data_IF_995437397332
#
_entry.id   IF_995437397332
#
_cell.length_a   1.000
_cell.length_b   1.000
_cell.length_c   1.000
_cell.angle_alpha   90.00
_cell.angle_beta   90.00
_cell.angle_gamma   90.00
#
_symmetry.space_group_name_H-M   'P 1'
#
loop_
_entity.id
_entity.type
_entity.pdbx_description
1 polymer ?
#
# COMPACT_ATOMS: atom_id res chain seq x y z
N UNK A 1 22.64 17.85 5.16
CA UNK A 1 21.55 17.34 3.18
C UNK A 1 20.60 16.25 3.98
N UNK A 2 21.03 15.36 4.39
CA UNK A 2 19.82 13.86 4.86
C UNK A 2 19.06 14.31 5.95
N UNK A 3 19.82 15.48 7.10
CA UNK A 3 18.91 15.55 8.14
C UNK A 3 17.33 16.33 7.68
N UNK A 4 17.34 17.26 6.58
CA UNK A 4 16.11 17.94 6.17
C UNK A 4 15.55 17.08 5.39
N UNK A 5 15.83 16.07 5.01
CA UNK A 5 14.82 15.04 4.46
C UNK A 5 14.20 13.94 5.32
N UNK A 6 14.66 13.66 6.26
CA UNK A 6 14.14 12.50 7.43
C UNK A 6 13.22 13.74 8.57
N UNK A 7 12.82 14.72 8.46
CA UNK A 7 11.87 15.64 9.14
C UNK A 7 11.14 15.58 8.22
N UNK A 8 10.24 14.90 9.25
CA UNK A 8 8.27 15.69 8.80
C UNK A 8 8.27 17.26 8.74
N UNK A 9 8.08 18.10 7.32
CA UNK A 9 7.58 19.10 7.11
C UNK A 9 6.46 19.56 8.30
N UNK A 10 6.30 21.06 8.87
CA UNK A 10 4.97 21.48 9.51
C UNK A 10 3.96 21.33 9.13
N UNK A 11 4.31 20.70 7.56
CA UNK A 11 3.30 20.89 6.92
C UNK A 11 2.37 19.71 6.30
N UNK A 12 3.45 18.29 6.78
CA UNK A 12 3.18 17.10 6.09
C UNK A 12 3.31 15.36 7.36
N UNK A 13 2.04 14.50 7.24
CA UNK A 13 2.43 13.35 8.01
C UNK A 13 3.84 12.75 7.48
N UNK A 14 3.99 12.35 6.42
CA UNK A 14 5.01 11.53 6.35
C UNK A 14 6.85 12.56 6.19
N UNK A 15 7.33 12.39 6.28
CA UNK A 15 9.26 12.50 6.02
C UNK A 15 9.01 12.93 4.50
N UNK A 16 9.27 13.68 3.89
CA UNK A 16 9.58 14.81 2.77
C UNK A 16 10.34 13.30 1.79
N UNK A 17 11.25 12.36 2.26
CA UNK A 17 11.86 11.69 1.01
C UNK A 17 10.55 10.25 0.79
N UNK A 18 9.89 10.09 1.54
CA UNK A 18 8.93 9.11 1.93
C UNK A 18 7.82 9.56 0.75
N UNK A 19 7.10 10.39 0.71
CA UNK A 19 6.15 11.37 -0.31
C UNK A 19 7.19 11.21 -2.03
N UNK A 20 8.79 11.64 -1.30
CA UNK A 20 8.74 11.95 -3.23
C UNK A 20 9.51 10.58 -3.48
N UNK A 21 9.40 9.65 -2.66
CA UNK A 21 9.15 8.18 -3.17
C UNK A 21 8.24 7.82 -3.98
N UNK A 22 6.69 7.53 -2.61
CA UNK A 22 5.49 8.05 -3.70
C UNK A 22 5.29 8.04 -4.56
N UNK A 23 5.69 9.41 -4.92
CA UNK A 23 5.45 10.67 -6.05
C UNK A 23 6.10 9.44 -7.31
N UNK A 24 7.31 9.35 -7.05
CA UNK A 24 8.43 8.79 -8.37
C UNK A 24 7.83 7.34 -8.41
N UNK A 25 7.67 6.51 -7.70
CA UNK A 25 6.85 5.20 -7.92
C UNK A 25 5.53 5.28 -8.55
N UNK A 26 4.90 6.26 -8.61
CA UNK A 26 3.48 6.68 -9.03
C UNK A 26 3.58 6.56 -10.18
N UNK A 27 4.59 7.58 -10.77
CA UNK A 27 5.08 7.90 -12.06
C UNK A 27 5.81 6.78 -13.06
N UNK A 28 7.16 5.81 -12.23
CA UNK A 28 7.44 4.86 -12.93
C UNK A 28 6.68 4.18 -13.04
N UNK A 29 5.62 3.66 -12.20
CA UNK A 29 4.83 2.36 -12.07
C UNK A 29 3.68 3.22 -13.39
N UNK A 30 2.95 4.15 -13.27
CA UNK A 30 2.71 4.66 -14.98
C UNK A 30 3.11 3.95 -16.18
N UNK A 31 4.14 4.51 -16.40
CA UNK A 31 5.22 4.27 -17.56
C UNK A 31 5.40 2.54 -17.61
N UNK A 32 5.70 2.09 -16.31
CA UNK A 32 5.86 0.47 -16.99
C UNK A 32 4.67 -0.03 -16.76
N UNK A 33 3.29 0.12 -16.33
CA UNK A 33 2.13 -0.41 -16.69
C UNK A 33 1.67 0.00 -18.23
N UNK A 34 1.88 0.78 -18.76
CA UNK A 34 1.83 1.36 -20.31
C UNK A 34 2.70 0.48 -21.03
N UNK A 35 3.96 0.46 -20.69
CA UNK A 35 5.01 -0.10 -21.35
C UNK A 35 4.50 -1.87 -21.55
N UNK A 36 4.26 -2.47 -20.21
CA UNK A 36 3.74 -3.77 -20.46
C UNK A 36 2.48 -4.23 -20.86
N UNK A 37 1.04 -3.41 -21.05
CA UNK A 37 -0.29 -3.15 -21.21
C UNK A 37 -0.42 -3.09 -22.76
N UNK A 38 0.30 -2.19 -23.57
CA UNK A 38 0.47 -1.85 -24.55
C UNK A 38 1.15 -2.85 -25.61
N UNK A 39 2.09 -3.73 -25.48
CA UNK A 39 2.58 -4.50 -26.23
C UNK A 39 1.67 -5.14 -27.34
N UNK A 40 2.27 -4.89 -28.43
CA UNK A 40 3.56 -5.18 -28.86
C UNK A 40 3.97 -4.33 -29.60
N UNK A 41 3.11 -3.08 -29.43
CA UNK A 41 3.47 -1.21 -29.73
C UNK A 41 4.55 -0.35 -28.91
N UNK A 42 5.17 -1.28 -27.92
CA UNK A 42 6.25 -0.80 -26.93
C UNK A 42 7.16 -1.33 -27.04
N UNK A 43 7.34 -2.51 -27.32
CA UNK A 43 8.89 -3.43 -27.46
C UNK A 43 9.02 -3.03 -28.94
N UNK A 44 11.02 -3.71 -28.95
CA UNK A 44 11.64 -3.86 -30.63
C UNK A 44 10.48 -4.27 -31.51
N UNK A 45 10.72 -3.08 -32.53
CA UNK A 45 9.72 -3.31 -33.70
C UNK A 45 8.81 -2.37 -33.83
N UNK A 46 7.70 -2.33 -32.45
CA UNK A 46 6.88 -1.36 -32.14
C UNK A 46 6.73 0.06 -32.49
N UNK A 47 5.66 0.70 -32.66
CA UNK A 47 5.58 2.21 -33.19
C UNK A 47 6.34 2.87 -31.85
N UNK A 48 6.35 2.17 -31.10
CA UNK A 48 6.19 3.28 -29.08
C UNK A 48 7.73 2.97 -28.89
N UNK A 49 8.21 2.26 -29.76
CA UNK A 49 9.78 1.69 -29.35
C UNK A 49 10.60 2.84 -28.97
N UNK A 50 11.04 4.04 -29.65
CA UNK A 50 11.73 5.27 -29.14
C UNK A 50 11.02 5.84 -27.77
N UNK A 51 10.18 5.49 -27.73
CA UNK A 51 9.22 7.03 -26.28
C UNK A 51 10.16 5.69 -25.02
N UNK A 52 9.98 4.44 -25.54
CA UNK A 52 10.26 3.44 -24.33
C UNK A 52 11.72 2.80 -24.79
N UNK A 53 12.33 3.41 -24.68
CA UNK A 53 14.09 2.97 -25.62
C UNK A 53 14.95 2.42 -24.43
N UNK A 54 14.52 3.20 -22.72
CA UNK A 54 14.78 2.66 -21.65
C UNK A 54 14.46 1.31 -21.25
N UNK A 55 12.86 1.11 -21.29
CA UNK A 55 12.54 -0.32 -21.39
C UNK A 55 13.21 -1.20 -22.06
N UNK A 56 12.92 -0.75 -23.36
CA UNK A 56 13.71 -1.60 -24.06
C UNK A 56 14.98 -2.15 -24.09
N UNK A 57 15.80 -1.49 -23.60
CA UNK A 57 17.20 -2.14 -23.15
C UNK A 57 17.06 -2.71 -21.92
N UNK A 58 16.03 -2.68 -20.87
CA UNK A 58 15.97 -3.61 -19.84
C UNK A 58 15.80 -5.00 -20.13
N UNK A 59 14.25 -4.67 -21.27
CA UNK A 59 13.92 -5.98 -22.33
C UNK A 59 15.03 -6.90 -22.81
N UNK A 60 15.76 -6.38 -23.45
CA UNK A 60 16.64 -7.29 -23.91
C UNK A 60 17.65 -8.16 -22.67
N UNK A 61 17.56 -7.86 -21.73
CA UNK A 61 18.33 -8.41 -20.56
C UNK A 61 17.10 -9.27 -20.04
N UNK A 62 15.79 -8.95 -19.79
CA UNK A 62 14.93 -9.58 -18.94
C UNK A 62 13.90 -9.74 -19.81
N UNK A 63 13.89 -10.73 -20.61
CA UNK A 63 13.13 -11.33 -21.80
C UNK A 63 11.61 -11.34 -21.23
N UNK A 64 11.00 -11.70 -19.95
CA UNK A 64 9.59 -11.77 -20.10
C UNK A 64 9.29 -10.25 -20.12
N UNK A 65 9.96 -8.75 -19.90
CA UNK A 65 9.46 -8.01 -20.33
C UNK A 65 9.53 -7.50 -22.01
N UNK A 66 10.24 -8.61 -22.71
CA UNK A 66 10.27 -8.26 -24.44
C UNK A 66 8.92 -9.33 -24.96
N UNK A 67 9.04 -10.17 -24.39
CA UNK A 67 7.91 -11.11 -25.41
C UNK A 67 6.45 -10.57 -24.74
N UNK A 68 5.76 -10.24 -26.05
CA UNK A 68 4.49 -9.91 -25.78
C UNK A 68 3.19 -10.83 -24.93
N UNK A 69 3.20 -11.83 -24.71
CA UNK A 69 2.59 -12.95 -24.38
C UNK A 69 2.95 -13.51 -23.27
N UNK A 70 3.90 -13.26 -22.58
CA UNK A 70 4.40 -12.85 -21.36
C UNK A 70 3.24 -12.56 -19.75
N UNK A 71 2.75 -14.08 -19.56
CA UNK A 71 1.49 -13.92 -18.57
C UNK A 71 1.90 -13.23 -17.24
N UNK A 72 2.96 -13.09 -16.08
CA UNK A 72 3.59 -12.76 -15.34
C UNK A 72 4.22 -10.99 -15.67
N UNK A 73 4.58 -10.49 -16.24
CA UNK A 73 4.81 -9.48 -16.87
C UNK A 73 3.53 -8.89 -16.80
N UNK A 74 2.15 -9.54 -17.42
CA UNK A 74 0.73 -8.87 -17.76
C UNK A 74 0.04 -8.88 -16.12
N UNK A 75 0.57 -9.62 -15.53
CA UNK A 75 0.06 -10.44 -14.30
C UNK A 75 0.17 -8.91 -13.16
N UNK A 76 1.67 -8.80 -13.39
CA UNK A 76 2.49 -7.97 -12.61
C UNK A 76 1.78 -6.42 -13.11
N UNK A 77 1.92 -6.72 -14.34
CA UNK A 77 1.27 -4.55 -14.68
C UNK A 77 0.19 -4.50 -14.31
N UNK A 78 -0.95 -5.66 -13.89
CA UNK A 78 -2.42 -4.59 -13.62
C UNK A 78 -2.25 -4.77 -12.14
N UNK A 79 -1.24 -5.46 -11.17
CA UNK A 79 -1.53 -5.19 -9.79
C UNK A 79 -0.62 -3.86 -9.62
N UNK A 80 0.41 -3.47 -10.62
CA UNK A 80 1.17 -1.87 -10.54
C UNK A 80 -0.41 -1.09 -10.26
N UNK A 81 -1.39 -1.13 -11.27
CA UNK A 81 -2.88 0.00 -11.70
C UNK A 81 -3.20 -0.33 -9.96
N UNK A 82 -3.28 -0.97 -9.18
CA UNK A 82 -3.80 -0.89 -8.11
C UNK A 82 -2.45 -0.24 -7.25
N UNK A 83 -1.40 -0.44 -6.90
CA UNK A 83 -0.47 -0.02 -6.26
C UNK A 83 -0.18 1.92 -6.95
N UNK A 84 -0.23 2.13 -7.77
CA UNK A 84 -0.65 4.10 -8.44
C UNK A 84 -1.97 4.36 -8.05
N UNK A 85 -2.69 3.65 -7.91
CA UNK A 85 -3.93 4.34 -7.29
C UNK A 85 -3.59 4.31 -5.76
N UNK A 86 -3.08 3.58 -5.05
CA UNK A 86 -2.78 3.56 -3.73
C UNK A 86 -1.48 4.90 -3.19
N UNK A 87 -0.53 4.95 -4.34
CA UNK A 87 0.39 5.85 -4.31
C UNK A 87 -0.09 7.37 -4.02
N UNK A 88 -1.41 7.80 -5.43
CA UNK A 88 -1.56 8.76 -5.39
C UNK A 88 -2.59 8.87 -4.22
N UNK A 89 -3.08 7.88 -3.73
CA UNK A 89 -4.23 8.45 -2.89
C UNK A 89 -3.42 8.48 -1.47
N UNK A 90 -1.91 7.92 -1.32
CA UNK A 90 -1.14 8.72 0.10
C UNK A 90 -0.84 9.47 0.04
N UNK A 91 -0.54 10.29 -1.41
CA UNK A 91 -0.14 11.69 -1.66
C UNK A 91 -1.15 12.42 -0.90
N UNK A 92 -2.55 12.18 -1.60
CA UNK A 92 -4.11 13.08 -1.04
C UNK A 92 -3.97 13.29 0.08
N UNK A 93 -4.07 11.99 1.28
CA UNK A 93 -4.28 11.96 2.09
C UNK A 93 -2.91 12.79 3.46
N UNK A 94 -1.61 12.64 2.69
CA UNK A 94 -0.72 13.09 3.46
C UNK A 94 -0.65 14.91 3.77
N UNK A 95 -1.37 15.56 2.10
CA UNK A 95 -1.71 16.97 2.20
C UNK A 95 -3.07 17.07 2.69
N UNK A 96 -3.71 16.04 3.25
CA UNK A 96 -5.27 16.40 4.35
C UNK A 96 -5.20 16.16 5.34
N UNK A 97 -3.32 15.63 5.73
CA UNK A 97 -3.19 15.32 7.07
C UNK A 97 -4.03 14.21 8.00
N UNK A 98 -4.51 13.36 6.96
CA UNK A 98 -5.32 12.40 7.70
C UNK A 98 -4.10 11.65 8.39
N UNK A 99 -5.18 11.11 9.43
CA UNK A 99 -4.53 9.82 10.34
C UNK A 99 -4.09 8.35 9.43
N UNK A 100 -4.89 7.98 8.47
CA UNK A 100 -5.06 6.92 7.58
C UNK A 100 -3.40 6.93 7.02
N UNK A 101 -2.97 8.32 7.00
CA UNK A 101 -1.67 8.29 5.93
C UNK A 101 -0.49 7.33 6.34
N UNK A 102 0.02 7.38 7.20
CA UNK A 102 0.66 6.33 7.86
C UNK A 102 0.73 5.19 7.70
N UNK A 103 -0.53 4.81 7.93
CA UNK A 103 -0.95 3.20 7.60
C UNK A 103 -0.76 2.53 6.45
N UNK A 104 -1.59 3.28 5.54
CA UNK A 104 -1.96 3.18 3.84
C UNK A 104 -0.61 3.46 3.37
N UNK A 105 0.21 4.67 3.88
CA UNK A 105 1.87 4.47 3.17
C UNK A 105 2.23 3.14 3.63
N UNK A 106 2.47 2.70 4.95
CA UNK A 106 3.22 1.32 5.28
C UNK A 106 2.65 0.22 4.67
N UNK A 107 1.37 0.26 4.61
CA UNK A 107 0.91 -1.17 3.90
C UNK A 107 0.65 -0.79 2.22
N UNK A 108 1.28 0.16 1.42
CA UNK A 108 1.39 0.09 -0.01
C UNK A 108 2.75 -0.05 -0.52
N UNK A 109 3.83 0.57 0.34
CA UNK A 109 5.55 -0.18 0.91
C UNK A 109 5.86 -1.79 0.73
N UNK A 110 4.45 -2.13 1.56
CA UNK A 110 4.59 -3.72 1.97
C UNK A 110 4.29 -4.29 0.57
N UNK A 111 3.44 -4.28 -0.39
CA UNK A 111 2.86 -4.45 -1.53
C UNK A 111 3.93 -4.24 -2.52
N UNK A 112 4.32 -3.48 -2.78
CA UNK A 112 5.12 -2.86 -3.69
C UNK A 112 6.90 -3.93 -2.91
N UNK A 113 7.28 -3.80 -2.08
CA UNK A 113 8.40 -4.72 -1.59
C UNK A 113 7.95 -6.14 -2.07
N UNK A 114 6.67 -6.86 -1.40
CA UNK A 114 6.50 -8.22 -1.50
C UNK A 114 6.28 -8.50 -3.12
N UNK A 115 5.67 -7.85 -4.15
CA UNK A 115 5.57 -7.98 -5.12
C UNK A 115 6.98 -7.97 -5.88
N UNK A 116 7.81 -6.95 -5.98
CA UNK A 116 9.04 -7.16 -6.53
C UNK A 116 9.78 -8.71 -5.92
N UNK A 117 10.08 -8.84 -4.88
CA UNK A 117 10.87 -9.92 -4.03
C UNK A 117 10.23 -11.15 -4.62
N UNK A 118 8.81 -11.52 -4.98
CA UNK A 118 8.30 -12.32 -5.34
C UNK A 118 8.75 -12.53 -7.41
N UNK A 119 8.95 -11.19 -7.80
CA UNK A 119 9.54 -11.16 -8.87
C UNK A 119 11.03 -11.74 -8.86
N UNK A 120 11.68 -11.45 -8.23
CA UNK A 120 12.77 -11.91 -7.97
C UNK A 120 13.46 -12.91 -7.89
N UNK A 121 12.58 -13.98 -7.11
CA UNK A 121 12.69 -15.15 -6.87
C UNK A 121 12.28 -16.54 -7.48
N UNK A 122 11.34 -15.36 -8.71
CA UNK A 122 11.43 -16.28 -9.75
C UNK A 122 12.48 -16.59 -10.52
N UNK A 123 13.75 -15.73 -10.41
CA UNK A 123 15.06 -15.67 -11.25
C UNK A 123 16.08 -16.80 -10.68
N UNK A 124 15.78 -17.20 -8.83
CA UNK A 124 16.77 -17.95 -8.04
C UNK A 124 16.21 -19.42 -8.13
N UNK A 125 17.42 -20.10 -8.78
CA UNK A 125 17.04 -21.56 -9.07
C UNK A 125 16.16 -22.12 -9.24
N UNK A 126 15.95 -21.35 -10.95
CA UNK A 126 15.07 -21.99 -11.88
C UNK A 126 14.59 -23.51 -11.60
N UNK A 127 13.66 -24.50 -11.89
CA UNK A 127 13.64 -25.97 -12.20
C UNK A 127 14.28 -26.14 -13.43
N UNK A 128 14.98 -27.45 -13.21
CA UNK A 128 15.49 -27.98 -14.69
C UNK A 128 14.19 -27.57 -15.85
N UNK A 129 14.18 -28.13 -17.14
CA UNK A 129 13.44 -27.68 -17.91
C UNK A 129 12.94 -26.52 -17.83
N UNK A 130 12.93 -25.42 -17.29
CA UNK A 130 12.58 -23.79 -17.68
C UNK A 130 13.07 -23.21 -18.10
N UNK A 131 12.70 -22.22 -19.44
CA UNK A 131 13.35 -21.21 -19.93
C UNK A 131 13.88 -20.68 -19.11
N UNK A 132 15.35 -20.34 -19.32
CA UNK A 132 15.45 -19.16 -19.28
C UNK A 132 15.22 -17.78 -19.80
N UNK A 133 15.03 -16.69 -18.57
CA UNK A 133 14.27 -15.54 -18.79
C UNK A 133 14.92 -14.63 -18.61
N UNK A 134 16.64 -14.52 -18.30
CA UNK A 134 17.43 -14.01 -18.62
C UNK A 134 18.18 -14.28 -20.24
N UNK A 135 18.30 -13.07 -20.76
CA UNK A 135 19.11 -13.25 -22.21
C UNK A 135 20.25 -13.97 -22.27
N UNK A 136 20.18 -14.88 -23.13
CA UNK A 136 21.71 -15.89 -22.60
C UNK A 136 23.01 -14.81 -23.38
N UNK A 137 22.50 -14.08 -24.37
CA UNK A 137 23.81 -12.72 -24.59
C UNK A 137 24.07 -11.99 -24.00
N UNK A 138 23.89 -11.67 -22.71
CA UNK A 138 23.75 -10.53 -21.74
C UNK A 138 24.98 -11.11 -21.43
N UNK A 139 25.56 -9.61 -21.42
CA UNK A 139 27.14 -9.75 -20.80
C UNK A 139 26.73 -9.36 -19.13
N UNK A 140 27.39 -10.63 -18.00
CA UNK A 140 27.18 -10.54 -16.56
C UNK A 140 27.06 -9.17 -15.96
N UNK A 141 27.85 -7.84 -16.26
CA UNK A 141 27.72 -6.51 -15.92
C UNK A 141 26.17 -5.78 -16.71
N UNK A 142 25.90 -6.16 -17.73
CA UNK A 142 24.73 -5.79 -18.38
C UNK A 142 23.65 -6.14 -17.29
N UNK A 143 23.34 -7.83 -16.97
CA UNK A 143 22.43 -8.34 -16.11
C UNK A 143 22.34 -8.20 -15.03
N UNK A 144 24.09 -7.79 -13.96
CA UNK A 144 23.92 -7.30 -13.09
C UNK A 144 23.12 -5.64 -12.56
N UNK A 145 23.80 -4.92 -13.14
CA UNK A 145 23.04 -3.26 -13.20
C UNK A 145 21.90 -3.10 -13.96
N UNK A 146 21.65 -3.73 -14.87
CA UNK A 146 20.00 -3.66 -15.51
C UNK A 146 18.94 -4.59 -14.61
N UNK A 147 19.30 -5.64 -14.27
CA UNK A 147 18.52 -6.59 -13.06
C UNK A 147 18.45 -6.53 -12.26
N UNK A 148 19.42 -6.79 -11.42
CA UNK A 148 19.67 -7.01 -9.85
C UNK A 148 19.60 -5.58 -9.52
N UNK A 149 20.21 -4.61 -9.63
CA UNK A 149 20.82 -2.93 -8.84
C UNK A 149 19.17 -2.32 -9.75
N UNK A 150 18.69 -2.68 -10.57
CA UNK A 150 17.17 -1.52 -10.83
C UNK A 150 16.26 -2.40 -10.38
N UNK A 151 16.05 -3.52 -9.65
CA UNK A 151 15.14 -4.37 -9.05
C UNK A 151 15.27 -4.18 -7.34
N UNK A 152 16.85 -4.72 -7.12
CA UNK A 152 17.48 -4.47 -5.80
C UNK A 152 16.84 -2.77 -5.33
N UNK A 153 16.69 -1.95 -6.13
CA UNK A 153 16.36 -0.64 -5.62
C UNK A 153 14.57 -0.43 -5.23
N UNK A 154 13.99 -1.44 -5.71
CA UNK A 154 12.47 -1.48 -5.50
C UNK A 154 12.38 -2.97 -4.60
N UNK A 155 12.97 -3.09 -4.19
CA UNK A 155 13.17 -4.07 -2.86
C UNK A 155 13.66 -3.16 -1.92
N UNK A 156 14.49 -2.62 -1.50
CA UNK A 156 15.62 -1.54 -0.73
C UNK A 156 14.41 -0.66 0.10
N UNK A 157 14.03 0.36 -1.02
CA UNK A 157 13.86 1.59 -0.63
C UNK A 157 12.40 1.70 0.16
N UNK A 158 11.79 0.33 -0.69
CA UNK A 158 10.14 0.09 0.40
C UNK A 158 10.26 -0.38 1.47
N UNK A 159 11.45 -1.28 1.80
CA UNK A 159 12.00 -1.74 3.01
C UNK A 159 12.68 -0.87 3.73
N UNK A 160 13.26 -0.29 3.60
CA UNK A 160 13.26 1.58 4.44
C UNK A 160 12.38 1.91 4.59
N UNK A 161 10.96 2.61 3.94
CA UNK A 161 10.06 2.86 4.31
C UNK A 161 8.97 1.78 5.17
N UNK A 162 9.15 0.81 4.77
CA UNK A 162 8.57 -0.36 6.01
C UNK A 162 9.39 -0.15 7.75
N UNK A 163 10.48 -0.30 7.25
CA UNK A 163 11.40 -0.32 8.60
C UNK A 163 10.95 1.46 9.30
N UNK A 164 11.06 2.23 8.75
CA UNK A 164 10.96 3.79 9.01
C UNK A 164 9.63 3.80 9.72
N UNK A 165 8.37 3.53 9.15
CA UNK A 165 6.92 3.62 9.48
C UNK A 165 6.59 2.40 10.66
N UNK A 166 7.19 0.91 10.90
CA UNK A 166 6.62 0.16 11.96
C UNK A 166 7.21 0.91 13.24
N UNK A 167 8.11 1.34 13.28
CA UNK A 167 8.18 1.89 14.53
C UNK A 167 7.86 3.10 14.95
N UNK A 168 7.42 3.85 13.95
CA UNK A 168 6.39 4.84 14.63
C UNK A 168 4.73 4.18 14.79
N UNK A 169 4.16 3.13 14.17
CA UNK A 169 3.16 2.58 14.23
C UNK A 169 3.07 1.48 15.42
N UNK A 170 4.17 0.90 16.09
CA UNK A 170 4.65 0.02 17.10
C UNK A 170 4.39 1.31 18.66
N UNK A 171 4.45 2.39 18.55
CA UNK A 171 4.65 3.18 19.41
C UNK A 171 3.55 3.26 20.83
N UNK A 172 4.13 3.79 21.62
CA UNK A 172 3.02 3.62 23.11
C UNK A 172 1.97 4.69 23.35
N UNK A 173 2.14 5.96 22.58
CA UNK A 173 1.40 7.17 22.14
C UNK A 173 -0.07 6.23 21.63
N UNK A 174 0.54 5.54 20.36
CA UNK A 174 -1.24 4.91 20.16
C UNK A 174 -1.94 3.59 20.84
N UNK A 175 -1.44 3.44 22.35
CA UNK A 175 -1.79 2.10 22.89
C UNK A 175 -2.57 3.15 23.91
N UNK A 176 -1.84 4.66 24.45
CA UNK A 176 -2.42 5.20 25.86
C UNK A 176 -3.30 6.25 25.27
N UNK A 177 -3.41 7.18 24.26
CA UNK A 177 -4.23 8.08 23.88
C UNK A 177 -5.40 7.87 23.92
N UNK A 178 -5.82 7.87 24.99
CA UNK A 178 -7.31 8.32 25.49
C UNK A 178 -7.90 9.97 25.36
N UNK A 179 -6.83 10.74 24.61
CA UNK A 179 -6.95 12.01 24.29
C UNK A 179 -6.94 12.10 22.64
N UNK A 180 -7.81 11.86 21.67
CA UNK A 180 -8.14 12.12 21.00
C UNK A 180 -7.68 13.64 20.13
N UNK A 181 -6.17 13.71 20.25
CA UNK A 181 -5.68 14.73 19.76
C UNK A 181 -5.17 14.85 17.99
N UNK A 182 -6.01 14.19 17.15
CA UNK A 182 -5.88 14.20 15.71
C UNK A 182 -6.80 14.77 15.16
N UNK A 183 -6.89 15.89 14.83
CA UNK A 183 -7.86 16.53 13.86
C UNK A 183 -9.02 16.28 13.58
N UNK A 184 -10.07 15.95 14.38
CA UNK A 184 -11.30 15.43 13.96
C UNK A 184 -11.76 16.45 12.02
N UNK A 185 -12.26 15.62 11.22
CA UNK A 185 -12.69 16.70 10.26
C UNK A 185 -13.87 17.15 10.99
N UNK A 186 -13.98 18.60 11.37
CA UNK A 186 -14.81 19.31 11.93
C UNK A 186 -16.56 18.62 11.21
N UNK A 187 -17.21 17.63 12.01
CA UNK A 187 -18.72 17.24 11.30
C UNK A 187 -18.93 18.54 12.11
N UNK A 188 -20.06 19.18 11.05
CA UNK A 188 -20.87 20.18 11.30
C UNK A 188 -21.63 20.07 12.14
N UNK A 189 -22.13 21.53 12.77
CA UNK A 189 -23.35 21.57 13.66
C UNK A 189 -24.61 20.16 13.65
N UNK A 190 -24.89 20.15 12.51
CA UNK A 190 -26.12 19.39 12.46
C UNK A 190 -25.97 17.75 12.57
N UNK A 191 -24.50 17.41 12.29
CA UNK A 191 -24.17 15.95 12.56
C UNK A 191 -23.79 15.67 13.95
N UNK A 192 -23.61 17.10 14.98
CA UNK A 192 -23.37 16.57 16.36
C UNK A 192 -24.66 16.62 17.32
N UNK A 193 -26.13 16.95 16.68
CA UNK A 193 -26.86 17.11 17.03
C UNK A 193 -27.58 15.59 16.67
N UNK A 194 -27.64 14.81 15.35
CA UNK A 194 -28.16 13.70 15.03
C UNK A 194 -27.52 12.31 15.78
N UNK A 195 -25.86 12.60 16.38
CA UNK A 195 -24.91 12.04 17.29
C UNK A 195 -26.02 11.77 18.95
N UNK A 196 -26.18 13.21 19.31
CA UNK A 196 -27.40 13.59 20.31
C UNK A 196 -28.41 12.47 20.31
N UNK A 197 -28.89 12.50 19.63
CA UNK A 197 -30.27 12.13 19.42
C UNK A 197 -30.00 10.45 19.63
N UNK A 198 -28.98 9.80 18.70
CA UNK A 198 -28.86 8.26 18.93
C UNK A 198 -28.51 8.22 19.48
N UNK A 199 -27.72 8.60 20.49
CA UNK A 199 -27.73 8.55 22.27
C UNK A 199 -28.37 8.31 23.44
N UNK A 200 -29.22 9.52 22.95
CA UNK A 200 -30.53 9.12 23.66
C UNK A 200 -31.25 8.06 23.72
N UNK A 201 -31.52 7.44 22.28
CA UNK A 201 -32.31 7.12 21.88
C UNK A 201 -31.78 5.44 22.66
N UNK A 202 -30.67 5.02 22.27
CA UNK A 202 -29.81 3.76 23.59
C UNK A 202 -30.01 4.19 24.25
N UNK A 203 -29.66 4.80 24.81
CA UNK A 203 -30.13 4.77 26.46
C UNK A 203 -30.92 4.46 27.14
N UNK A 204 -32.22 5.01 26.64
CA UNK A 204 -33.77 4.87 26.77
C UNK A 204 -33.93 3.57 26.63
N UNK A 205 -33.99 2.41 25.35
CA UNK A 205 -33.88 1.30 25.00
C UNK A 205 -32.84 0.20 26.18
N UNK A 206 -32.02 0.84 26.51
CA UNK A 206 -30.94 -0.08 27.26
C UNK A 206 -31.95 -0.34 28.97
N UNK A 207 -32.05 1.15 29.26
CA UNK A 207 -32.66 1.28 30.44
C UNK A 207 -34.33 0.18 30.18
N UNK A 208 -35.47 0.43 29.49
CA UNK A 208 -36.19 -0.58 29.33
C UNK A 208 -35.94 -1.85 29.85
N UNK A 209 -34.91 -2.66 28.81
CA UNK A 209 -34.50 -3.83 28.30
C UNK A 209 -34.10 -4.42 29.80
N UNK A 210 -33.42 -3.68 30.43
CA UNK A 210 -33.21 -3.68 32.14
C UNK A 210 -34.51 -3.25 33.34
N UNK A 211 -35.55 -3.26 32.94
CA UNK A 211 -36.55 -3.02 33.74
C UNK A 211 -37.35 -4.20 33.90
N UNK A 212 -37.34 -5.10 32.34
CA UNK A 212 -37.89 -5.85 32.05
C UNK A 212 -37.90 -7.49 32.13
N UNK A 213 -36.54 -7.37 32.70
CA UNK A 213 -35.31 -8.31 32.84
C UNK A 213 -35.48 -8.66 34.05
N UNK A 214 -35.66 -7.48 35.37
CA UNK A 214 -35.98 -7.67 36.40
C UNK A 214 -36.80 -8.15 36.99
N UNK A 215 -38.01 -7.55 36.24
CA UNK A 215 -39.46 -8.04 36.78
C UNK A 215 -39.40 -9.64 36.35
N UNK A 216 -38.96 -10.12 35.66
CA UNK A 216 -38.91 -11.61 35.11
C UNK A 216 -38.44 -12.48 35.96
N UNK A 217 -36.85 -11.96 36.29
CA UNK A 217 -35.91 -12.44 37.25
C UNK A 217 -36.82 -12.54 38.83
N UNK A 218 -37.42 -11.56 39.10
CA UNK A 218 -38.15 -11.77 40.60
C UNK A 218 -39.53 -12.60 40.70
N UNK A 219 -40.04 -12.71 39.39
CA UNK A 219 -41.38 -13.35 39.19
C UNK A 219 -41.02 -14.92 39.30
N UNK A 220 -39.58 -15.34 38.48
CA UNK A 220 -39.32 -16.80 38.93
C UNK A 220 -39.08 -17.00 40.28
N UNK A 221 -38.20 -16.58 41.03
CA UNK A 221 -37.85 -16.76 42.61
C UNK A 221 -39.31 -16.95 43.67
N UNK A 222 -40.14 -15.87 43.38
CA UNK A 222 -41.40 -16.44 43.99
C UNK A 222 -42.39 -17.99 43.61
N UNK A 223 -41.78 -17.99 42.11
CA UNK A 223 -42.56 -19.79 41.70
C UNK A 223 -41.78 -20.98 42.61
N UNK A 224 -40.66 -20.91 42.85
CA UNK A 224 -39.75 -21.94 43.10
C UNK A 224 -39.93 -22.04 44.64
N UNK A 225 -39.98 -21.12 45.68
CA UNK A 225 -40.46 -21.63 47.07
C UNK A 225 -41.58 -21.88 47.54
N UNK A 226 -42.34 -22.70 46.87
CA UNK A 226 -43.33 -23.22 47.22
C UNK A 226 -43.68 -24.76 46.66
N UNK A 227 -42.92 -25.53 46.68
CA UNK A 227 -42.57 -27.34 47.11
C UNK A 227 -42.07 -27.53 48.02
#
# INVERSE_FOLDING_TARGET
>A
MFENLSKTSSDSILPRWIEIWNITSAVICILDVAYTMLRPLTVRGGILENFYYLWNIYSDVDLRYGDPKDIVTMATGRLMIIEIIMCLYIIYLNKKKSRHTVLTCFTVNVLIFWKTLLYLTLYIRQPHGTQSYIASNSSFFKTFFVFWVADGIWCLIPGLVIIKLWNRLATKETINNNNNEYGMVETNENDQELLKEVKSDNIILNKEDNEENNNKNNSSIEASANV
#
